data_IF_766569788915
#
_entry.id   IF_766569788915
#
_cell.length_a   1.000
_cell.length_b   1.000
_cell.length_c   1.000
_cell.angle_alpha   90.00
_cell.angle_beta   90.00
_cell.angle_gamma   90.00
#
_symmetry.space_group_name_H-M   'P 1'
#
loop_
_entity.id
_entity.type
_entity.pdbx_description
1 polymer ?
#
# COMPACT_ATOMS: atom_id res chain seq x y z
N UNK A 1 -1.78 -1.23 10.62
CA UNK A 1 -2.15 -1.76 9.07
C UNK A 1 -1.83 -0.08 8.41
N UNK A 2 -1.55 -0.33 7.11
CA UNK A 2 -1.57 0.22 5.78
C UNK A 2 -2.90 0.25 4.54
N UNK A 3 -3.48 1.07 4.52
CA UNK A 3 -4.48 0.46 2.83
C UNK A 3 -4.10 0.84 2.01
N UNK A 4 -4.09 0.09 0.68
CA UNK A 4 -3.68 0.67 -0.37
C UNK A 4 -4.13 1.02 -1.48
N UNK A 5 -5.78 1.31 -1.43
CA UNK A 5 -6.69 1.87 -2.01
C UNK A 5 -7.68 0.76 -2.74
N UNK A 6 -8.25 0.68 -3.48
CA UNK A 6 -9.33 0.09 -4.27
C UNK A 6 -10.35 -0.24 -3.20
N UNK A 7 -10.79 -0.23 -2.07
CA UNK A 7 -11.47 -0.78 -1.24
C UNK A 7 -13.07 -0.82 -1.54
N UNK A 8 -13.42 -0.70 -2.68
CA UNK A 8 -14.55 -0.78 -3.44
C UNK A 8 -15.04 -0.55 -4.32
N UNK A 9 -15.65 -1.55 -5.65
CA UNK A 9 -15.10 -1.32 -6.79
C UNK A 9 -16.76 -0.29 -7.04
N UNK A 10 -16.97 1.49 -6.88
CA UNK A 10 -17.83 2.47 -7.04
C UNK A 10 -17.56 2.90 -8.79
N UNK A 11 -16.97 2.00 -9.79
CA UNK A 11 -16.82 2.40 -10.85
C UNK A 11 -15.26 3.13 -11.35
N UNK A 12 -14.64 2.62 -12.38
CA UNK A 12 -13.81 3.08 -12.95
C UNK A 12 -14.07 4.32 -13.12
N UNK A 13 -12.69 5.29 -13.53
CA UNK A 13 -12.87 6.53 -14.47
C UNK A 13 -13.62 6.60 -15.88
N UNK A 14 -13.06 5.72 -16.36
CA UNK A 14 -14.05 5.47 -18.07
C UNK A 14 -15.19 5.02 -17.91
N UNK A 15 -15.89 5.02 -17.02
CA UNK A 15 -17.20 4.31 -16.91
C UNK A 15 -18.06 5.47 -16.09
N UNK A 16 -17.07 6.07 -15.19
CA UNK A 16 -17.75 7.18 -14.07
C UNK A 16 -17.76 8.22 -14.74
N UNK A 17 -17.16 8.51 -15.92
CA UNK A 17 -16.91 10.16 -16.38
C UNK A 17 -18.50 10.59 -17.32
N UNK A 18 -18.43 9.48 -17.90
CA UNK A 18 -19.93 9.63 -18.66
C UNK A 18 -21.31 9.77 -18.04
N UNK A 19 -20.93 8.70 -16.91
CA UNK A 19 -22.30 8.62 -15.80
C UNK A 19 -22.45 9.95 -15.06
N UNK A 20 -20.94 10.13 -14.54
CA UNK A 20 -21.29 11.39 -14.06
C UNK A 20 -21.88 12.70 -14.84
N UNK A 21 -21.32 12.55 -15.82
CA UNK A 21 -21.80 13.80 -17.40
C UNK A 21 -23.40 13.61 -17.81
N UNK A 22 -23.89 12.28 -17.69
CA UNK A 22 -25.62 12.15 -17.61
C UNK A 22 -26.18 12.57 -16.90
N UNK A 23 -25.85 12.22 -15.54
CA UNK A 23 -26.57 12.68 -13.89
C UNK A 23 -26.23 14.40 -13.52
N UNK A 24 -25.40 15.11 -14.84
CA UNK A 24 -25.19 16.12 -14.51
C UNK A 24 -26.66 17.44 -14.97
N UNK A 25 -27.13 16.96 -14.94
CA UNK A 25 -28.48 17.40 -16.14
C UNK A 25 -29.93 16.74 -15.22
N UNK A 26 -29.77 15.69 -14.58
CA UNK A 26 -30.77 15.71 -13.56
C UNK A 26 -30.32 15.14 -12.09
N UNK A 27 -30.36 16.53 -11.21
CA UNK A 27 -30.20 16.24 -9.94
C UNK A 27 -30.40 15.19 -8.88
N UNK A 28 -32.14 14.67 -9.57
CA UNK A 28 -32.68 13.56 -8.85
C UNK A 28 -32.31 12.13 -9.03
N UNK A 29 -31.73 11.81 -9.81
CA UNK A 29 -31.25 10.71 -10.52
C UNK A 29 -29.74 10.55 -9.72
N UNK A 30 -29.03 11.70 -9.84
CA UNK A 30 -27.50 11.51 -9.05
C UNK A 30 -28.09 10.98 -7.58
N UNK A 31 -28.72 12.14 -6.98
CA UNK A 31 -28.85 11.85 -5.66
C UNK A 31 -29.35 10.24 -5.22
N UNK A 32 -30.38 9.78 -6.14
CA UNK A 32 -30.23 8.15 -5.52
C UNK A 32 -29.39 7.56 -6.09
N UNK A 33 -28.68 7.62 -7.00
CA UNK A 33 -27.27 7.15 -6.83
C UNK A 33 -26.33 6.99 -6.08
N UNK A 34 -26.15 8.61 -5.12
CA UNK A 34 -25.50 8.54 -4.31
C UNK A 34 -26.11 7.71 -2.81
N UNK A 35 -27.15 7.85 -3.09
CA UNK A 35 -27.49 7.38 -1.39
C UNK A 35 -27.38 5.47 -1.60
N UNK A 36 -27.33 5.32 -2.88
CA UNK A 36 -27.22 3.63 -2.91
C UNK A 36 -25.90 3.31 -2.64
N UNK A 37 -24.91 4.22 -3.50
CA UNK A 37 -23.55 4.19 -3.30
C UNK A 37 -22.32 4.37 -1.66
N UNK A 38 -23.40 5.44 -1.18
CA UNK A 38 -23.51 5.40 0.52
C UNK A 38 -23.78 4.46 1.32
N UNK A 39 -25.14 2.96 0.88
CA UNK A 39 -25.22 2.73 1.67
C UNK A 39 -24.37 1.38 1.33
N UNK A 40 -23.79 0.93 0.46
CA UNK A 40 -22.75 -0.03 -0.14
C UNK A 40 -21.01 0.24 0.98
N UNK A 41 -21.23 1.71 0.77
CA UNK A 41 -19.84 2.26 1.27
C UNK A 41 -19.90 2.10 3.06
N UNK A 42 -21.16 2.26 3.45
CA UNK A 42 -21.52 1.87 4.98
C UNK A 42 -21.02 0.39 5.22
N UNK A 43 -21.76 -0.15 4.37
CA UNK A 43 -22.06 -2.03 4.50
C UNK A 43 -19.76 -1.95 4.48
N UNK A 44 -18.52 -1.61 4.10
CA UNK A 44 -17.40 -1.65 3.54
C UNK A 44 -17.00 -1.23 4.77
N UNK A 45 -17.44 0.34 5.64
CA UNK A 45 -17.22 0.85 6.61
C UNK A 45 -17.22 -0.41 7.91
N UNK A 46 -18.49 -0.33 7.91
CA UNK A 46 -18.74 -1.60 9.22
C UNK A 46 -17.73 -2.65 9.26
N UNK A 47 -17.38 -3.24 8.00
CA UNK A 47 -16.49 -4.37 7.48
C UNK A 47 -14.82 -4.22 8.12
N UNK A 48 -14.80 -2.77 7.76
CA UNK A 48 -13.33 -2.49 8.43
C UNK A 48 -13.36 -1.77 9.77
N UNK A 49 -14.55 -1.61 10.60
CA UNK A 49 -14.55 -1.15 11.76
C UNK A 49 -13.16 -1.90 12.67
N UNK A 50 -12.91 -3.15 12.43
CA UNK A 50 -11.47 -3.68 13.23
C UNK A 50 -10.48 -2.77 13.35
N UNK A 51 -10.29 -2.50 12.08
CA UNK A 51 -9.15 -1.97 11.95
C UNK A 51 -8.53 -0.30 12.85
N UNK A 52 -10.43 0.52 13.28
CA UNK A 52 -9.65 1.41 13.62
C UNK A 52 -9.33 2.28 14.80
N UNK A 53 -8.17 3.07 14.74
CA UNK A 53 -7.19 3.19 15.67
C UNK A 53 -5.70 2.63 15.31
N UNK A 54 -5.62 1.28 14.10
CA UNK A 54 -4.90 0.94 14.09
C UNK A 54 -4.19 0.57 12.61
N UNK A 55 -4.81 2.11 12.08
CA UNK A 55 -4.59 2.26 10.39
C UNK A 55 -3.11 3.57 10.49
N UNK A 56 -2.27 3.35 9.75
CA UNK A 56 -1.30 4.01 9.49
C UNK A 56 -1.85 5.01 8.57
N UNK A 57 -2.82 4.69 7.99
CA UNK A 57 -3.46 5.31 6.62
C UNK A 57 -3.93 4.92 5.84
N UNK A 58 -4.90 5.40 4.86
CA UNK A 58 -5.63 5.25 3.70
C UNK A 58 -5.12 5.45 2.58
N UNK A 59 -4.79 4.23 1.37
CA UNK A 59 -4.32 5.74 0.21
C UNK A 59 -6.02 5.67 -0.72
N UNK A 60 -5.94 6.87 -1.66
CA UNK A 60 -6.71 6.98 -2.49
C UNK A 60 -6.67 5.44 -3.50
N UNK A 61 -7.84 5.15 -4.32
CA UNK A 61 -7.61 4.02 -5.33
C UNK A 61 -8.47 4.02 -6.71
N UNK A 62 -8.55 4.12 -7.70
CA UNK A 62 -9.08 4.49 -8.60
C UNK A 62 -10.41 4.35 -8.62
N UNK A 63 -11.10 3.20 -7.96
CA UNK A 63 -12.72 2.58 -7.93
C UNK A 63 -13.30 3.22 -6.67
N UNK A 64 -12.97 4.70 -6.29
CA UNK A 64 -13.61 5.68 -5.59
C UNK A 64 -15.32 5.90 -6.61
N UNK A 65 -16.24 6.41 -5.79
CA UNK A 65 -17.26 7.27 -6.11
C UNK A 65 -16.41 8.76 -5.57
N UNK A 66 -16.88 9.93 -6.77
CA UNK A 66 -17.13 11.41 -6.22
C UNK A 66 -18.09 11.70 -5.84
N UNK A 67 -18.47 12.16 -4.82
CA UNK A 67 -19.52 13.06 -4.24
C UNK A 67 -19.92 14.61 -4.63
N UNK A 68 -21.02 14.88 -4.76
CA UNK A 68 -21.57 16.25 -5.43
C UNK A 68 -20.93 17.33 -4.47
N UNK A 69 -20.28 17.38 -3.34
CA UNK A 69 -20.18 17.91 -2.43
C UNK A 69 -18.31 18.11 -2.41
N UNK A 70 -18.04 17.34 -3.44
CA UNK A 70 -16.80 17.23 -3.00
C UNK A 70 -15.53 15.97 -3.05
N UNK A 71 -16.27 15.51 -2.05
CA UNK A 71 -15.75 14.67 -1.25
C UNK A 71 -15.74 12.69 -2.09
N UNK A 72 -15.05 12.33 -1.42
CA UNK A 72 -14.85 10.74 -2.25
C UNK A 72 -14.89 9.91 -0.99
N UNK A 73 -15.28 8.22 -2.19
CA UNK A 73 -15.67 7.22 -1.17
C UNK A 73 -14.30 7.07 0.58
N UNK A 74 -13.14 7.34 -0.87
CA UNK A 74 -11.85 6.87 0.07
C UNK A 74 -11.87 7.75 1.49
N UNK A 75 -12.03 8.88 0.77
CA UNK A 75 -11.58 10.34 1.90
C UNK A 75 -13.01 9.63 3.73
N UNK A 76 -13.88 9.24 2.89
CA UNK A 76 -15.12 9.24 3.71
C UNK A 76 -14.67 7.88 4.67
N UNK A 77 -14.25 6.78 4.17
CA UNK A 77 -13.99 5.72 4.72
C UNK A 77 -12.57 6.12 5.71
N UNK A 78 -11.55 6.80 4.99
CA UNK A 78 -10.61 7.40 6.43
C UNK A 78 -11.15 7.89 7.19
N UNK A 79 -12.04 9.00 7.27
CA UNK A 79 -12.31 9.73 7.92
C UNK A 79 -13.27 8.98 9.12
N UNK A 80 -14.24 7.93 8.82
CA UNK A 80 -14.83 7.26 9.78
C UNK A 80 -13.87 6.21 10.31
N UNK A 81 -12.96 5.36 10.41
CA UNK A 81 -12.00 4.46 10.93
C UNK A 81 -11.07 5.63 11.24
N UNK A 82 -10.97 6.75 11.58
CA UNK A 82 -10.13 7.81 12.09
C UNK A 82 -8.57 7.52 11.42
N UNK A 83 -8.30 6.69 10.02
CA UNK A 83 -7.37 7.06 9.71
C UNK A 83 -6.94 8.59 9.06
N UNK A 84 -5.45 8.70 8.59
CA UNK A 84 -4.68 9.68 7.58
C UNK A 84 -5.32 9.01 6.64
N UNK A 85 -5.98 10.36 5.88
CA UNK A 85 -6.25 9.79 4.13
C UNK A 85 -5.01 10.50 3.58
N UNK A 86 -4.36 9.31 2.59
CA UNK A 86 -2.74 9.61 2.17
C UNK A 86 -2.63 10.00 0.66
N UNK A 87 -4.02 10.13 0.18
CA UNK A 87 -4.01 10.08 -0.95
C UNK A 87 -3.29 9.18 -2.30
N UNK A 88 -2.92 9.30 -3.08
CA UNK A 88 -2.42 8.66 -4.38
C UNK A 88 -0.81 8.14 -3.81
N UNK A 89 0.05 8.46 -3.18
CA UNK A 89 1.44 8.56 -2.61
C UNK A 89 1.46 9.44 -1.21
N UNK A 90 2.24 8.23 -0.51
CA UNK A 90 2.43 8.74 0.55
C UNK A 90 4.17 8.12 0.89
N UNK A 91 4.36 9.38 1.77
CA UNK A 91 6.36 8.79 2.46
C UNK A 91 5.23 8.98 3.67
N UNK A 92 5.56 7.35 4.74
CA UNK A 92 5.13 7.30 6.00
C UNK A 92 6.70 6.69 7.16
N UNK A 93 6.97 7.58 7.75
CA UNK A 93 8.34 7.73 8.31
C UNK A 93 7.82 7.28 9.94
N UNK A 94 8.26 5.49 10.16
CA UNK A 94 8.26 5.11 11.17
C UNK A 94 9.47 5.34 12.11
N UNK A 95 9.04 5.42 13.34
CA UNK A 95 9.99 6.12 14.38
C UNK A 95 10.46 5.04 15.58
N UNK A 96 11.44 4.07 15.64
CA UNK A 96 11.69 3.15 16.44
C UNK A 96 12.23 3.62 18.02
N UNK A 97 11.90 3.79 19.21
CA UNK A 97 12.70 3.95 19.88
C UNK A 97 13.44 2.97 20.60
N UNK A 98 14.41 2.79 21.23
CA UNK A 98 15.47 1.91 21.40
C UNK A 98 16.02 1.52 22.83
N UNK A 99 15.46 3.08 23.41
CA UNK A 99 16.40 3.86 24.57
C UNK A 99 15.60 5.41 24.81
N UNK A 100 16.32 6.22 25.66
CA UNK A 100 15.88 6.93 25.33
C UNK A 100 16.32 8.40 24.82
N UNK A 101 17.48 8.02 23.96
CA UNK A 101 18.31 8.75 22.65
C UNK A 101 18.71 8.32 21.31
N UNK A 102 18.17 6.61 21.61
CA UNK A 102 18.32 6.14 20.24
C UNK A 102 17.05 5.97 19.46
N UNK A 103 16.84 6.02 18.42
CA UNK A 103 15.90 5.82 17.75
C UNK A 103 16.25 5.19 16.44
N UNK A 104 15.87 4.23 15.81
CA UNK A 104 15.65 3.86 13.91
C UNK A 104 14.33 4.07 13.42
N UNK A 105 14.64 4.86 12.15
CA UNK A 105 13.74 5.71 10.99
C UNK A 105 13.80 4.29 10.14
N UNK A 106 12.36 3.63 9.72
CA UNK A 106 12.31 3.26 8.40
C UNK A 106 10.98 4.26 7.73
N UNK A 107 11.95 4.08 6.58
CA UNK A 107 10.43 4.76 5.78
C UNK A 107 10.01 3.74 4.49
N UNK A 108 8.84 4.01 4.67
CA UNK A 108 7.73 3.34 3.86
C UNK A 108 7.34 4.46 2.81
N UNK A 109 7.62 4.16 1.42
CA UNK A 109 6.97 4.79 0.59
C UNK A 109 5.45 4.09 -0.12
N UNK A 110 4.44 4.24 -0.05
CA UNK A 110 2.92 3.90 -0.13
C UNK A 110 2.27 4.19 -1.24
N UNK A 111 1.66 3.67 -2.37
CA UNK A 111 0.75 4.20 -3.32
C UNK A 111 -0.21 3.24 -3.61
N UNK A 112 -1.49 3.33 -4.29
CA UNK A 112 -2.15 2.34 -5.55
C UNK A 112 -1.24 1.87 -5.97
N UNK A 113 -0.47 3.25 -6.90
CA UNK A 113 0.14 2.61 -8.01
C UNK A 113 -1.10 2.15 -9.66
N UNK A 114 -0.16 2.11 -10.73
CA UNK A 114 -1.23 1.80 -11.47
C UNK A 114 -0.18 0.79 -12.67
N UNK A 115 -0.15 0.05 -11.89
CA UNK A 115 0.88 -1.54 -13.13
C UNK A 115 -0.72 -2.17 -13.75
N UNK A 116 -0.29 -1.70 -14.89
CA UNK A 116 -0.86 -2.79 -15.83
C UNK A 116 -0.56 -4.19 -16.63
N UNK A 117 0.44 -4.61 -16.21
CA UNK A 117 1.16 -5.41 -16.46
C UNK A 117 0.25 -6.97 -15.77
N UNK A 118 0.10 -8.08 -16.46
CA UNK A 118 -0.82 -9.33 -16.20
C UNK A 118 0.07 -9.94 -15.21
N UNK A 119 1.22 -9.87 -14.79
CA UNK A 119 2.67 -10.87 -14.39
C UNK A 119 2.98 -10.01 -13.11
N UNK A 120 3.12 -10.56 -11.99
CA UNK A 120 3.50 -9.89 -10.89
C UNK A 120 5.00 -9.25 -11.24
N UNK A 121 6.05 -9.80 -11.81
CA UNK A 121 7.20 -9.68 -12.27
C UNK A 121 6.82 -7.90 -12.82
N UNK A 122 6.19 -7.32 -13.79
CA UNK A 122 5.85 -6.29 -14.39
C UNK A 122 4.92 -5.24 -13.31
N UNK A 123 4.63 -5.58 -12.16
CA UNK A 123 4.01 -4.60 -11.13
C UNK A 123 5.64 -4.12 -10.58
N UNK A 124 6.35 -5.01 -10.27
CA UNK A 124 7.84 -5.14 -9.32
C UNK A 124 8.48 -4.18 -10.53
N UNK A 125 8.56 -4.67 -11.23
CA UNK A 125 9.51 -3.65 -12.36
C UNK A 125 8.67 -1.81 -12.54
N UNK A 126 7.76 -1.82 -12.36
CA UNK A 126 6.87 -0.75 -12.80
C UNK A 126 7.02 0.38 -11.15
N UNK A 127 6.93 -0.74 -9.98
CA UNK A 127 7.46 0.13 -8.57
C UNK A 127 8.76 0.19 -8.18
N UNK A 128 9.56 -0.40 -9.17
CA UNK A 128 11.15 -0.12 -9.02
C UNK A 128 11.91 0.91 -10.00
N UNK A 129 11.23 1.16 -11.24
CA UNK A 129 11.43 2.49 -12.27
C UNK A 129 11.04 3.73 -11.90
N UNK A 130 9.37 3.46 -11.49
CA UNK A 130 9.17 4.58 -11.04
C UNK A 130 8.91 5.20 -10.04
N UNK A 131 9.02 4.45 -8.41
CA UNK A 131 9.48 5.12 -7.58
C UNK A 131 10.83 4.34 -6.61
N UNK A 132 11.48 3.27 -6.68
CA UNK A 132 12.23 3.10 -6.25
C UNK A 132 13.65 4.05 -6.86
N UNK A 133 13.51 4.23 -8.47
CA UNK A 133 14.47 5.49 -8.90
C UNK A 133 14.93 6.88 -8.16
N UNK A 134 13.90 7.15 -8.58
CA UNK A 134 13.30 8.64 -7.91
C UNK A 134 13.04 9.16 -6.28
N UNK A 135 13.08 8.05 -5.56
CA UNK A 135 12.32 8.33 -4.17
C UNK A 135 13.29 7.30 -3.21
N UNK A 136 13.59 8.55 -1.98
CA UNK A 136 14.60 7.29 -1.01
C UNK A 136 13.17 7.47 0.06
N UNK A 137 13.37 6.04 0.12
CA UNK A 137 12.84 5.25 1.46
C UNK A 137 13.29 4.04 1.29
N UNK A 138 12.93 3.03 2.61
CA UNK A 138 13.39 1.89 2.56
C UNK A 138 12.88 0.85 2.32
N UNK A 139 11.80 0.96 2.35
CA UNK A 139 10.29 0.01 1.74
C UNK A 139 9.25 0.72 0.60
N UNK A 140 9.04 0.42 -0.38
CA UNK A 140 8.12 0.61 -1.22
C UNK A 140 7.39 -0.59 -1.65
N UNK A 141 6.20 -0.15 -1.31
CA UNK A 141 4.84 -0.74 -0.76
C UNK A 141 3.14 -0.13 -2.57
N UNK A 142 3.12 -1.28 -2.89
CA UNK A 142 2.36 -1.02 -3.97
C UNK A 142 1.11 -1.42 -4.16
N UNK A 143 -0.50 -1.01 -4.27
CA UNK A 143 -1.48 -1.77 -4.25
C UNK A 143 -2.10 -2.50 -5.79
N UNK A 144 -3.13 -2.12 -6.26
CA UNK A 144 -3.65 -2.10 -7.14
C UNK A 144 -3.97 -3.41 -8.50
N UNK A 145 -2.68 -3.57 -8.54
CA UNK A 145 -2.07 -4.70 -9.63
C UNK A 145 -3.04 -6.03 -8.86
N UNK A 146 -3.51 -6.45 -7.96
CA UNK A 146 -4.29 -7.55 -7.62
C UNK A 146 -3.32 -9.05 -7.61
N UNK A 147 -2.24 -8.02 -7.46
CA UNK A 147 -1.18 -9.51 -7.06
C UNK A 147 -0.14 -9.30 -6.28
N UNK A 148 0.20 -10.40 -5.80
CA UNK A 148 1.42 -10.71 -4.53
C UNK A 148 2.99 -10.82 -5.38
N UNK A 149 3.65 -9.96 -4.67
CA UNK A 149 5.03 -10.13 -4.83
C UNK A 149 6.04 -8.91 -3.86
N UNK A 150 7.19 -9.72 -3.89
CA UNK A 150 8.38 -9.08 -3.19
C UNK A 150 9.59 -9.04 -4.07
N UNK A 151 10.55 -7.95 -4.03
CA UNK A 151 11.67 -7.82 -4.35
C UNK A 151 12.65 -7.27 -3.66
N UNK A 152 13.88 -7.32 -3.69
CA UNK A 152 15.30 -6.62 -3.45
C UNK A 152 15.64 -6.08 -4.59
N UNK A 153 15.90 -5.01 -4.81
CA UNK A 153 15.53 -4.40 -6.31
C UNK A 153 17.42 -4.69 -6.31
N UNK A 154 18.04 -3.56 -5.91
CA UNK A 154 19.68 -3.67 -6.33
C UNK A 154 19.61 -2.64 -4.61
N UNK A 155 20.63 -2.59 -4.65
CA UNK A 155 21.63 -1.93 -3.46
C UNK A 155 22.38 -0.23 -4.08
N UNK A 156 22.14 0.39 -3.16
CA UNK A 156 21.58 2.09 -2.88
C UNK A 156 22.61 2.68 -2.61
N UNK A 157 23.63 3.33 -2.54
CA UNK A 157 24.74 3.70 -1.91
C UNK A 157 24.47 5.07 -1.84
N UNK A 158 24.25 5.74 -0.53
CA UNK A 158 24.31 7.02 0.11
C UNK A 158 25.51 8.10 0.27
N UNK A 159 25.30 8.93 0.40
CA UNK A 159 26.42 9.63 1.07
C UNK A 159 26.07 10.16 2.44
N UNK A 160 26.86 9.39 3.19
CA UNK A 160 26.09 9.55 4.50
C UNK A 160 25.91 11.02 5.40
N UNK A 161 24.57 11.61 5.88
CA UNK A 161 24.63 12.82 6.22
C UNK A 161 25.02 13.49 7.41
N UNK A 162 25.35 12.62 8.48
CA UNK A 162 25.60 12.71 9.49
C UNK A 162 26.79 12.28 9.99
N UNK A 163 27.50 12.58 10.77
CA UNK A 163 28.78 11.67 11.44
C UNK A 163 30.09 11.89 10.66
N UNK A 164 31.37 10.83 10.45
CA UNK A 164 32.55 10.76 9.53
C UNK A 164 31.75 10.80 7.92
N UNK A 165 32.53 11.92 7.26
CA UNK A 165 32.20 11.07 5.43
C UNK A 165 32.22 10.24 4.84
N UNK A 166 31.40 9.47 4.52
CA UNK A 166 31.55 7.83 4.09
C UNK A 166 30.15 7.83 3.32
N UNK A 167 30.38 6.20 2.80
CA UNK A 167 29.40 5.67 1.75
C UNK A 167 28.44 4.81 2.54
N UNK A 168 27.29 5.02 2.65
CA UNK A 168 26.15 3.73 3.60
C UNK A 168 25.25 3.75 2.42
N UNK A 169 25.24 2.07 2.63
CA UNK A 169 24.52 0.94 1.54
C UNK A 169 23.02 0.86 1.96
N UNK A 170 21.97 1.08 1.47
CA UNK A 170 20.82 1.00 1.28
C UNK A 170 20.19 0.01 1.00
N UNK A 171 19.59 -1.39 1.31
CA UNK A 171 18.71 -2.18 0.40
C UNK A 171 17.41 -2.10 0.56
N UNK A 172 16.68 -1.03 -0.49
CA UNK A 172 15.48 -1.09 -0.54
C UNK A 172 14.35 -2.65 -0.87
N UNK A 173 13.13 -2.32 -0.12
CA UNK A 173 12.33 -3.77 -0.44
C UNK A 173 11.47 -3.48 -1.17
N UNK A 174 11.02 -3.78 -2.19
CA UNK A 174 9.65 -4.22 -2.96
C UNK A 174 8.37 -5.04 -2.44
N UNK A 175 7.64 -4.60 -2.36
CA UNK A 175 6.35 -5.14 -2.36
C UNK A 175 4.86 -5.08 -2.52
N UNK A 176 4.33 -5.75 -3.69
CA UNK A 176 3.44 -5.66 -4.16
C UNK A 176 2.34 -6.49 -3.78
N UNK A 177 1.31 -6.11 -3.56
CA UNK A 177 0.05 -6.55 -2.70
C UNK A 177 -1.14 -7.33 -3.33
N UNK A 178 -1.16 -8.07 -3.37
CA UNK A 178 -2.74 -9.03 -3.85
C UNK A 178 -3.76 -8.19 -3.47
N UNK A 179 -4.90 -8.56 -3.80
CA UNK A 179 -6.01 -7.82 -3.63
C UNK A 179 -7.16 -8.89 -3.27
N UNK A 180 -8.13 -8.44 -2.81
CA UNK A 180 -9.14 -9.32 -1.64
C UNK A 180 -10.35 -9.86 -3.08
N UNK A 181 -10.15 -9.52 -4.34
CA UNK A 181 -10.85 -9.90 -5.48
C UNK A 181 -10.74 -11.00 -5.85
N UNK A 182 -12.18 -12.28 -5.91
CA UNK A 182 -11.96 -13.32 -5.56
C UNK A 182 -12.53 -13.67 -6.71
N UNK A 183 -11.74 -14.40 -8.20
CA UNK A 183 -12.06 -14.48 -9.35
C UNK A 183 -12.57 -16.40 -9.41
N UNK A 184 -13.27 -16.25 -10.42
CA UNK A 184 -13.30 -17.52 -11.02
C UNK A 184 -13.94 -18.81 -9.65
N UNK A 185 -15.45 -18.08 -8.95
CA UNK A 185 -15.95 -18.74 -8.19
C UNK A 185 -17.12 -19.56 -8.54
N UNK A 186 -17.30 -20.29 -8.11
CA UNK A 186 -18.34 -21.52 -8.55
C UNK A 186 -19.95 -20.59 -8.34
N UNK A 187 -20.09 -20.81 -9.66
CA UNK A 187 -21.70 -20.04 -9.91
C UNK A 187 -21.53 -19.02 -11.54
N UNK A 188 -22.79 -18.52 -11.49
CA UNK A 188 -23.43 -17.56 -12.80
C UNK A 188 -23.13 -16.26 -12.41
N UNK A 189 -22.49 -15.79 -10.95
CA UNK A 189 -22.08 -14.68 -10.72
C UNK A 189 -20.50 -14.54 -11.56
N UNK A 190 -20.48 -13.75 -12.70
CA UNK A 190 -19.07 -13.86 -13.23
C UNK A 190 -18.33 -12.20 -12.73
N UNK A 191 -17.28 -12.11 -12.01
CA UNK A 191 -17.05 -11.14 -11.28
C UNK A 191 -16.46 -10.40 -12.59
N UNK A 192 -15.18 -9.57 -12.10
CA UNK A 192 -14.72 -8.20 -12.71
C UNK A 192 -13.65 -8.82 -13.73
N UNK A 193 -12.69 -9.80 -12.66
CA UNK A 193 -11.50 -10.90 -13.27
C UNK A 193 -11.95 -11.48 -14.10
N UNK A 194 -12.82 -12.35 -14.38
CA UNK A 194 -13.21 -13.90 -15.07
C UNK A 194 -14.17 -12.58 -16.22
N UNK A 195 -14.38 -11.68 -16.44
CA UNK A 195 -14.82 -11.01 -17.31
C UNK A 195 -13.73 -9.97 -18.09
N UNK A 196 -12.52 -9.86 -17.27
CA UNK A 196 -11.60 -9.01 -17.90
C UNK A 196 -10.25 -9.98 -18.39
N UNK A 197 -10.56 -11.19 -18.36
CA UNK A 197 -10.10 -12.35 -18.64
C UNK A 197 -8.71 -12.47 -18.09
N UNK A 198 -8.57 -11.99 -16.73
CA UNK A 198 -7.84 -12.25 -15.80
C UNK A 198 -7.26 -13.66 -15.45
N UNK A 199 -6.00 -14.09 -15.26
CA UNK A 199 -5.50 -15.24 -14.44
C UNK A 199 -5.89 -14.96 -12.81
N UNK A 200 -6.55 -16.15 -12.44
CA UNK A 200 -6.98 -15.92 -10.82
C UNK A 200 -5.35 -15.53 -10.74
N UNK A 201 -5.76 -14.66 -9.07
CA UNK A 201 -5.13 -14.18 -8.70
C UNK A 201 -5.00 -15.03 -7.04
N UNK A 202 -4.23 -14.73 -6.57
CA UNK A 202 -4.48 -15.21 -4.42
C UNK A 202 -4.71 -14.38 -4.09
N UNK A 203 -5.70 -13.80 -3.40
CA UNK A 203 -6.01 -13.41 -2.46
C UNK A 203 -5.00 -13.21 -1.45
N UNK A 204 -4.41 -12.01 -0.84
CA UNK A 204 -3.59 -11.91 0.03
C UNK A 204 -3.25 -10.39 0.47
N UNK A 205 -2.30 -10.46 1.57
CA UNK A 205 -1.52 -9.26 1.87
C UNK A 205 -0.43 -9.12 2.58
N UNK A 206 0.16 -8.19 2.97
CA UNK A 206 1.87 -7.66 2.75
C UNK A 206 2.09 -7.59 4.51
N UNK A 207 3.05 -8.38 4.89
CA UNK A 207 3.60 -7.70 6.21
C UNK A 207 5.08 -7.62 6.39
N UNK A 208 5.10 -6.10 6.66
CA UNK A 208 6.50 -5.45 6.85
C UNK A 208 6.72 -6.13 8.50
N UNK A 209 7.76 -6.96 9.08
CA UNK A 209 8.19 -7.15 10.03
C UNK A 209 9.23 -6.58 10.42
N UNK A 210 9.45 -5.72 11.71
CA UNK A 210 10.25 -5.30 12.40
C UNK A 210 10.76 -5.92 13.63
N UNK A 211 11.90 -6.12 13.76
CA UNK A 211 12.70 -7.55 14.63
C UNK A 211 14.01 -5.99 15.16
N UNK A 212 13.97 -6.20 16.65
CA UNK A 212 15.41 -5.43 16.76
C UNK A 212 16.47 -6.58 17.30
N UNK A 213 17.57 -6.29 16.77
CA UNK A 213 18.64 -7.40 16.76
C UNK A 213 19.56 -7.06 17.46
N UNK A 214 20.10 -7.36 18.03
CA UNK A 214 21.58 -7.11 18.78
C UNK A 214 22.99 -7.51 17.29
N UNK A 215 23.80 -6.52 17.00
CA UNK A 215 24.69 -6.95 16.06
C UNK A 215 25.60 -7.12 17.18
N UNK A 216 26.69 -8.31 17.49
CA UNK A 216 27.84 -8.22 18.00
C UNK A 216 28.68 -8.06 16.88
N UNK A 217 29.46 -6.63 16.49
CA UNK A 217 30.24 -5.64 15.72
C UNK A 217 31.45 -6.68 14.95
N UNK A 218 31.25 -6.65 13.58
CA UNK A 218 32.33 -8.00 12.90
C UNK A 218 33.60 -7.64 13.70
N UNK A 219 34.00 -9.14 14.82
CA UNK A 219 35.37 -9.47 14.79
C UNK A 219 36.58 -9.03 14.24
N UNK A 220 36.25 -7.76 12.53
CA UNK A 220 37.48 -8.09 11.78
C UNK A 220 38.75 -6.83 12.23
N UNK A 221 38.65 -6.31 13.35
CA UNK A 221 39.13 -5.40 13.61
C UNK A 221 40.17 -6.10 14.92
N UNK A 222 41.06 -6.94 15.42
CA UNK A 222 41.32 -7.41 16.31
C UNK A 222 42.10 -6.33 16.99
N UNK A 223 41.38 -6.18 18.61
CA UNK A 223 42.06 -5.71 19.61
C UNK A 223 40.98 -4.21 19.92
N UNK A 224 39.83 -3.89 19.26
CA UNK A 224 39.17 -2.79 19.84
C UNK A 224 37.88 -3.51 20.11
N UNK A 225 37.21 -3.37 21.55
CA UNK A 225 35.82 -3.98 22.27
C UNK A 225 34.94 -3.93 21.05
N UNK A 226 33.95 -5.01 20.51
CA UNK A 226 33.28 -4.80 19.96
C UNK A 226 32.11 -4.09 20.32
N UNK A 227 31.42 -3.01 19.95
CA UNK A 227 30.31 -1.91 20.30
C UNK A 227 29.44 -2.81 19.76
N UNK A 228 28.48 -3.52 20.81
CA UNK A 228 27.33 -4.47 20.57
C UNK A 228 25.94 -3.15 19.93
N UNK A 229 25.99 -2.71 18.48
CA UNK A 229 24.69 -1.87 18.08
C UNK A 229 23.77 -2.77 17.65
N UNK A 230 22.58 -1.93 18.64
CA UNK A 230 21.25 -2.72 18.20
C UNK A 230 20.96 -2.08 16.94
N UNK A 231 20.52 -3.28 15.77
CA UNK A 231 19.96 -2.66 14.36
C UNK A 231 18.28 -3.17 14.56
N UNK A 232 17.87 -2.59 13.51
CA UNK A 232 16.80 -2.92 13.21
C UNK A 232 16.50 -4.23 11.88
N UNK A 233 16.45 -5.12 12.24
CA UNK A 233 16.05 -5.88 10.71
C UNK A 233 14.68 -5.87 10.44
N UNK A 234 14.55 -5.43 9.04
CA UNK A 234 13.02 -5.78 8.51
C UNK A 234 12.88 -6.34 7.47
N UNK A 235 11.99 -7.40 7.59
CA UNK A 235 11.51 -8.80 6.89
C UNK A 235 10.42 -8.35 5.72
N UNK A 236 9.96 -8.57 4.72
CA UNK A 236 8.47 -8.34 4.22
C UNK A 236 8.36 -9.99 3.43
N UNK A 237 6.98 -10.03 3.65
CA UNK A 237 6.20 -11.14 3.57
C UNK A 237 4.80 -10.92 2.92
N UNK A 238 5.07 -11.75 2.05
CA UNK A 238 3.67 -11.74 1.29
C UNK A 238 2.69 -13.10 2.01
N UNK A 239 1.71 -12.83 2.62
CA UNK A 239 0.98 -14.01 2.37
C UNK A 239 -0.50 -14.37 1.55
N UNK A 240 -0.46 -15.17 1.34
CA UNK A 240 -1.73 -15.76 0.08
C UNK A 240 -2.77 -16.44 1.24
N UNK A 241 -3.84 -16.31 1.24
CA UNK A 241 -5.32 -16.78 1.71
C UNK A 241 -5.69 -17.86 1.16
N UNK A 242 -5.74 -19.37 1.97
CA UNK A 242 -5.95 -20.29 1.33
C UNK A 242 -7.21 -20.31 1.88
N UNK A 243 -8.30 -20.43 1.04
CA UNK A 243 -9.87 -20.83 1.43
C UNK A 243 -10.53 -22.11 0.72
#
# INVERSE_FOLDING_TARGET
>A
ALGLGDYGDFLRPSMRTPIVQALAKDDSARALLEKDILKGHDEIIDDMEFLKGKLIGLHMGHHLWEFANGGNTDQRLAAALKAPFLGWIASNRLVFYTGKTSAHVHTILSTNGNANGRKVHSALAYLENNYVAAWDADTFAMGHGCKSGNHVPFKRNKIRRFGPFGVETQIPRCIVVGGFAEGYTDGWKSDYVERAGFVPQPMGYGIIRFKRVKRIGNQLLKGIPGRTSKTLQVEVINRVLDF
#
